data_IF_696506733400
#
_entry.id   IF_696506733400
#
_cell.length_a   1.000
_cell.length_b   1.000
_cell.length_c   1.000
_cell.angle_alpha   90.00
_cell.angle_beta   90.00
_cell.angle_gamma   90.00
#
_symmetry.space_group_name_H-M   'P 1'
#
loop_
_entity.id
_entity.type
_entity.pdbx_description
1 polymer ?
#
# COMPACT_ATOMS: atom_id res chain seq x y z
N UNK A 1 22.37 24.65 2.37
CA UNK A 1 21.70 23.51 2.89
C UNK A 1 22.25 22.84 1.29
N UNK A 2 22.78 21.40 1.23
CA UNK A 2 23.48 20.83 0.23
C UNK A 2 22.69 19.98 -0.51
N UNK A 3 21.87 20.35 -1.55
CA UNK A 3 21.03 19.40 -1.70
C UNK A 3 21.55 18.04 -2.64
N UNK A 4 21.77 16.80 -1.87
CA UNK A 4 22.58 15.69 -2.79
C UNK A 4 22.24 15.68 -3.84
N UNK A 5 23.10 15.38 -5.16
CA UNK A 5 22.94 14.81 -6.26
C UNK A 5 23.40 13.68 -6.42
N UNK A 6 23.00 12.88 -7.35
CA UNK A 6 22.89 11.70 -8.07
C UNK A 6 23.39 12.17 -9.38
N UNK A 7 24.24 11.57 -9.98
CA UNK A 7 24.82 10.92 -11.76
C UNK A 7 24.61 9.86 -12.08
N UNK A 8 23.67 9.97 -13.09
CA UNK A 8 23.07 8.44 -13.58
C UNK A 8 23.19 8.59 -15.31
N UNK A 9 24.12 7.00 -15.53
CA UNK A 9 24.28 6.79 -16.44
C UNK A 9 22.99 6.41 -17.19
N UNK A 10 22.49 7.60 -18.17
CA UNK A 10 21.35 7.14 -19.31
C UNK A 10 21.51 6.48 -20.61
N UNK A 11 20.90 5.04 -20.88
CA UNK A 11 20.98 4.87 -22.65
C UNK A 11 20.55 6.26 -23.43
N UNK A 12 21.06 6.11 -24.14
CA UNK A 12 20.98 7.21 -25.12
C UNK A 12 19.25 7.87 -25.44
N UNK A 13 18.74 6.64 -26.37
CA UNK A 13 17.36 6.72 -26.57
C UNK A 13 16.34 7.08 -25.25
N UNK A 14 17.14 6.73 -23.87
CA UNK A 14 15.83 7.10 -22.99
C UNK A 14 16.58 8.57 -22.81
N UNK A 15 17.19 9.04 -22.09
CA UNK A 15 17.68 10.70 -22.90
C UNK A 15 16.88 11.68 -23.13
N UNK A 16 17.65 10.77 -24.76
CA UNK A 16 16.28 11.97 -25.92
C UNK A 16 14.97 12.03 -25.93
N UNK A 17 14.41 10.93 -25.31
CA UNK A 17 12.99 11.02 -24.70
C UNK A 17 12.87 11.80 -23.64
N UNK A 18 13.17 11.86 -22.87
CA UNK A 18 13.26 12.78 -21.42
C UNK A 18 12.84 14.13 -21.92
N UNK A 19 14.50 14.91 -22.97
CA UNK A 19 14.22 15.73 -23.70
C UNK A 19 13.48 16.34 -24.33
N UNK A 20 12.80 15.48 -25.41
CA UNK A 20 11.29 15.84 -26.01
C UNK A 20 10.25 15.86 -24.96
N UNK A 21 10.36 15.33 -24.02
CA UNK A 21 9.13 15.72 -23.02
C UNK A 21 9.47 16.66 -22.11
N UNK A 22 10.46 17.37 -21.84
CA UNK A 22 11.15 18.81 -21.20
C UNK A 22 10.52 19.52 -22.17
N UNK A 23 11.08 19.45 -23.62
CA UNK A 23 10.68 20.41 -24.40
C UNK A 23 9.00 20.64 -24.70
N UNK A 24 8.34 19.34 -24.63
CA UNK A 24 7.22 19.66 -25.17
C UNK A 24 6.12 20.34 -24.29
N UNK A 25 6.32 19.80 -22.42
CA UNK A 25 6.24 20.15 -21.33
C UNK A 25 6.63 21.72 -20.83
N UNK A 26 7.70 22.05 -21.51
CA UNK A 26 8.08 23.69 -21.76
C UNK A 26 8.95 23.92 -19.88
N UNK A 27 9.34 22.15 -19.07
CA UNK A 27 9.83 22.24 -18.03
C UNK A 27 11.40 22.27 -18.13
N UNK A 28 12.03 22.20 -17.11
CA UNK A 28 13.58 21.68 -16.97
C UNK A 28 13.76 19.95 -16.91
N UNK A 29 14.60 19.71 -18.04
CA UNK A 29 15.04 18.10 -17.72
C UNK A 29 14.70 17.56 -16.41
N UNK A 30 15.26 18.54 -15.74
CA UNK A 30 15.62 17.96 -14.19
C UNK A 30 14.16 17.83 -13.58
N UNK A 31 13.27 18.64 -13.65
CA UNK A 31 12.25 18.41 -13.34
C UNK A 31 11.18 17.28 -13.64
N UNK A 32 11.29 17.21 -15.21
CA UNK A 32 10.58 15.65 -15.87
C UNK A 32 11.27 14.57 -15.15
N UNK A 33 13.10 14.56 -15.41
CA UNK A 33 13.47 13.29 -14.34
C UNK A 33 12.56 13.29 -12.74
N UNK A 34 12.90 14.31 -12.29
CA UNK A 34 12.25 13.77 -11.01
C UNK A 34 10.65 13.47 -11.00
N UNK A 35 10.22 13.72 -11.43
CA UNK A 35 8.29 13.88 -11.75
C UNK A 35 8.30 11.81 -12.60
N UNK A 36 9.53 11.40 -13.38
CA UNK A 36 9.37 9.99 -13.57
C UNK A 36 10.02 9.46 -12.55
N UNK A 37 11.11 9.60 -12.06
CA UNK A 37 11.57 8.64 -10.59
C UNK A 37 10.55 8.86 -9.52
N UNK A 38 9.77 9.79 -9.43
CA UNK A 38 8.56 10.09 -8.25
C UNK A 38 7.58 9.29 -8.80
N UNK A 39 6.86 9.44 -10.10
CA UNK A 39 5.96 8.17 -10.43
C UNK A 39 6.30 7.00 -10.58
N UNK A 40 7.80 6.76 -10.62
CA UNK A 40 8.33 5.02 -10.76
C UNK A 40 8.71 4.88 -9.49
N UNK A 41 8.68 5.00 -8.19
CA UNK A 41 8.69 4.72 -6.98
C UNK A 41 7.94 3.88 -6.45
N UNK A 42 7.60 3.01 -5.42
CA UNK A 42 7.24 2.07 -5.15
C UNK A 42 6.71 2.98 -4.08
N UNK A 43 5.22 2.51 -3.42
CA UNK A 43 4.20 3.30 -2.72
C UNK A 43 4.88 3.51 -1.69
N UNK A 44 4.72 4.94 -1.06
CA UNK A 44 5.08 5.30 0.08
C UNK A 44 5.07 4.56 1.01
N UNK A 45 5.29 4.38 2.06
CA UNK A 45 5.11 3.75 3.95
C UNK A 45 5.27 5.08 5.04
N UNK A 46 5.47 6.78 4.46
CA UNK A 46 5.53 7.63 5.18
C UNK A 46 4.77 7.58 6.13
N UNK A 47 3.34 7.46 5.53
CA UNK A 47 1.98 7.62 6.40
C UNK A 47 1.61 6.56 7.26
N UNK A 48 2.41 5.39 7.21
CA UNK A 48 1.96 4.03 7.65
C UNK A 48 2.69 4.32 9.10
N UNK A 49 1.74 3.86 10.21
CA UNK A 49 2.40 3.72 11.86
C UNK A 49 3.86 2.68 11.61
N UNK A 50 4.92 3.54 12.41
CA UNK A 50 5.74 2.84 12.51
C UNK A 50 5.92 0.88 12.43
N UNK A 51 4.75 0.46 13.61
CA UNK A 51 4.17 -0.66 14.25
C UNK A 51 3.79 -1.46 13.32
N UNK A 52 3.55 -0.87 12.07
CA UNK A 52 3.36 -2.18 10.70
C UNK A 52 4.39 -2.17 9.17
N UNK A 53 5.13 -1.05 10.10
CA UNK A 53 6.24 -1.00 8.86
C UNK A 53 7.05 -1.99 8.21
N UNK A 54 7.70 -2.94 8.94
CA UNK A 54 8.33 -3.79 8.95
C UNK A 54 8.00 -4.83 8.48
N UNK A 55 6.12 -5.15 8.69
CA UNK A 55 5.56 -6.25 7.83
C UNK A 55 5.35 -5.29 6.54
N UNK A 56 4.92 -4.35 6.04
CA UNK A 56 4.70 -4.01 5.04
C UNK A 56 5.89 -4.03 3.91
N UNK A 57 7.30 -3.65 5.20
CA UNK A 57 8.44 -3.78 4.23
C UNK A 57 8.70 -5.02 3.61
N UNK A 58 8.04 -6.25 3.93
CA UNK A 58 8.62 -7.19 3.90
C UNK A 58 7.41 -7.71 2.57
N UNK A 59 6.62 -7.36 2.58
CA UNK A 59 5.79 -7.22 1.09
C UNK A 59 5.92 -7.16 -0.54
N UNK A 60 7.52 -5.81 -0.09
CA UNK A 60 7.91 -5.74 -1.19
C UNK A 60 9.13 -6.98 -1.85
N UNK A 61 9.73 -7.61 -1.42
CA UNK A 61 10.15 -8.51 -1.48
C UNK A 61 9.35 -9.88 -1.91
N UNK A 62 8.02 -10.43 -2.21
CA UNK A 62 7.04 -10.99 -2.68
C UNK A 62 7.05 -11.00 -3.70
N UNK A 63 7.05 -11.76 -5.06
CA UNK A 63 6.60 -12.29 -6.08
C UNK A 63 5.18 -11.86 -6.05
N UNK A 64 4.91 -11.79 -7.80
CA UNK A 64 3.54 -11.15 -7.65
C UNK A 64 2.19 -11.93 -7.21
N UNK A 65 2.35 -13.85 -7.70
CA UNK A 65 2.28 -14.33 -6.86
C UNK A 65 1.26 -14.50 -5.61
N UNK A 66 2.39 -14.84 -4.72
CA UNK A 66 2.13 -14.18 -2.93
C UNK A 66 1.54 -12.76 -2.96
N UNK A 67 1.64 -12.11 -4.01
CA UNK A 67 1.12 -10.28 -3.41
C UNK A 67 -0.96 -10.21 -3.74
N UNK A 68 -0.84 -11.73 -5.09
CA UNK A 68 -1.97 -11.64 -5.59
C UNK A 68 -3.02 -12.27 -4.11
N UNK A 69 -2.67 -13.57 -3.40
CA UNK A 69 -2.83 -14.36 -2.38
C UNK A 69 -2.75 -13.40 -1.14
N UNK A 70 -2.08 -12.82 -0.78
CA UNK A 70 -2.34 -11.43 0.41
C UNK A 70 -3.14 -10.61 -0.21
N UNK A 71 -3.43 -9.96 -1.29
CA UNK A 71 -4.56 -9.06 -1.91
C UNK A 71 -5.75 -9.53 -1.94
N UNK A 72 -5.84 -10.78 -2.16
CA UNK A 72 -7.24 -11.65 -2.26
C UNK A 72 -7.71 -12.79 -0.85
N UNK A 73 -6.97 -12.51 0.20
CA UNK A 73 -6.79 -13.10 1.18
C UNK A 73 -8.39 -12.09 1.85
N UNK A 74 -9.06 -12.57 2.74
CA UNK A 74 -10.17 -12.42 3.91
C UNK A 74 -10.18 -12.62 4.93
N UNK A 75 -10.30 -11.38 5.68
CA UNK A 75 -10.52 -11.86 7.18
C UNK A 75 -10.85 -12.71 7.58
N UNK A 76 -10.88 -13.64 8.83
CA UNK A 76 -10.85 -14.98 9.14
C UNK A 76 -13.04 -14.88 9.33
N UNK A 77 -13.69 -15.34 8.82
CA UNK A 77 -14.97 -15.09 9.21
C UNK A 77 -15.32 -15.26 10.23
N UNK A 78 -14.63 -16.61 11.52
CA UNK A 78 -14.92 -16.22 13.25
C UNK A 78 -14.54 -15.11 13.45
N UNK A 79 -13.31 -14.17 13.16
CA UNK A 79 -12.83 -13.27 13.75
C UNK A 79 -14.06 -12.00 13.52
N UNK A 80 -14.34 -11.78 12.45
CA UNK A 80 -15.38 -10.64 12.04
C UNK A 80 -16.35 -11.36 12.66
N UNK A 81 -16.99 -12.23 13.02
CA UNK A 81 -18.51 -12.11 13.89
C UNK A 81 -17.81 -11.68 15.83
N UNK A 82 -16.72 -12.94 16.02
CA UNK A 82 -16.48 -12.08 17.28
C UNK A 82 -16.24 -10.70 17.51
N UNK A 83 -15.55 -9.58 16.48
CA UNK A 83 -15.32 -8.63 16.68
C UNK A 83 -16.63 -7.68 16.59
N UNK A 84 -17.92 -8.56 15.46
CA UNK A 84 -19.19 -7.42 15.53
C UNK A 84 -19.87 -7.53 17.10
N UNK A 85 -19.58 -8.95 17.54
CA UNK A 85 -20.57 -9.20 19.33
C UNK A 85 -19.78 -8.48 19.75
N UNK A 86 -18.48 -8.14 19.99
CA UNK A 86 -18.11 -7.05 20.90
C UNK A 86 -17.60 -5.84 20.81
N UNK A 87 -18.28 -5.40 19.43
CA UNK A 87 -18.75 -3.95 18.96
C UNK A 87 -20.40 -3.95 19.89
N UNK A 88 -21.38 -4.74 19.30
CA UNK A 88 -22.22 -4.69 19.89
C UNK A 88 -22.84 -4.60 21.57
N UNK A 89 -21.67 -5.60 22.26
CA UNK A 89 -21.75 -5.49 23.85
C UNK A 89 -20.97 -4.13 23.97
N UNK A 90 -20.03 -3.62 23.38
CA UNK A 90 -19.12 -2.05 23.84
C UNK A 90 -20.42 -1.33 23.81
N UNK A 91 -21.18 -1.00 22.51
CA UNK A 91 -22.20 -0.22 22.34
C UNK A 91 -23.26 -0.10 23.31
N UNK A 92 -23.46 -1.11 23.92
CA UNK A 92 -24.75 -1.51 25.35
C UNK A 92 -23.79 -1.22 26.47
N UNK A 93 -22.76 -0.68 26.51
CA UNK A 93 -21.76 -0.68 27.86
C UNK A 93 -21.96 -2.05 28.64
N UNK A 94 -21.91 -3.19 28.25
CA UNK A 94 -21.63 -4.44 28.56
C UNK A 94 -20.26 -4.74 28.70
N UNK A 95 -19.28 -4.15 27.78
CA UNK A 95 -17.82 -4.89 27.92
C UNK A 95 -17.02 -4.98 29.28
N UNK A 96 -16.55 -6.55 29.44
CA UNK A 96 -15.43 -6.59 30.70
C UNK A 96 -14.38 -6.34 30.18
N UNK A 97 -13.50 -5.87 30.87
CA UNK A 97 -12.24 -5.14 30.75
C UNK A 97 -11.42 -6.65 30.14
N UNK A 98 -11.97 -7.63 29.66
CA UNK A 98 -11.37 -8.82 29.27
C UNK A 98 -11.43 -8.52 27.93
N UNK A 99 -12.82 -8.37 27.74
CA UNK A 99 -13.61 -8.47 26.55
C UNK A 99 -13.28 -6.84 25.55
N UNK A 100 -12.49 -5.99 26.40
CA UNK A 100 -12.02 -4.43 25.76
C UNK A 100 -10.97 -4.87 25.49
N UNK A 101 -9.72 -5.74 25.92
CA UNK A 101 -8.69 -6.08 25.47
C UNK A 101 -8.71 -6.66 24.39
N UNK A 102 -9.43 -7.28 24.22
CA UNK A 102 -9.84 -8.95 23.36
C UNK A 102 -10.21 -8.15 21.94
N UNK A 103 -11.13 -7.13 21.84
CA UNK A 103 -11.40 -6.12 20.90
C UNK A 103 -10.82 -4.59 20.46
N UNK A 104 -9.64 -4.52 21.48
CA UNK A 104 -8.15 -3.65 21.09
C UNK A 104 -7.58 -4.73 20.16
N UNK A 105 -7.28 -6.07 20.25
CA UNK A 105 -6.51 -6.54 19.94
C UNK A 105 -7.12 -7.06 17.98
N UNK A 106 -8.44 -7.59 18.30
CA UNK A 106 -8.86 -7.75 16.98
C UNK A 106 -9.00 -6.54 15.82
N UNK A 107 -8.87 -5.68 16.86
CA UNK A 107 -8.79 -4.24 16.00
C UNK A 107 -7.57 -3.83 15.14
N UNK A 108 -6.25 -4.31 16.06
CA UNK A 108 -5.30 -3.82 15.26
C UNK A 108 -4.73 -5.24 14.70
N UNK A 109 -5.35 -6.22 14.46
CA UNK A 109 -5.37 -7.54 13.50
C UNK A 109 -6.14 -6.87 12.19
N UNK A 110 -7.04 -6.60 12.43
CA UNK A 110 -7.83 -6.00 11.11
C UNK A 110 -7.58 -4.81 10.49
N UNK A 111 -6.66 -3.55 11.32
CA UNK A 111 -5.87 -2.41 10.53
C UNK A 111 -5.01 -3.18 9.73
N UNK A 112 -3.78 -4.18 10.83
CA UNK A 112 -2.68 -4.87 10.13
C UNK A 112 -3.02 -5.02 8.66
N UNK A 113 -4.40 -6.06 8.87
CA UNK A 113 -4.86 -6.76 7.56
C UNK A 113 -5.15 -6.08 6.61
N UNK A 114 -6.06 -5.42 6.99
CA UNK A 114 -6.38 -4.19 5.48
C UNK A 114 -5.19 -3.56 5.05
N UNK A 115 -3.97 -2.93 5.92
CA UNK A 115 -2.92 -2.26 5.65
C UNK A 115 -2.05 -3.03 4.62
N UNK A 116 -1.91 -4.47 4.75
CA UNK A 116 -1.59 -5.33 4.18
C UNK A 116 -2.07 -5.50 2.97
N UNK A 117 -3.31 -5.83 2.51
CA UNK A 117 -3.74 -5.84 1.57
C UNK A 117 -4.26 -4.81 0.30
N UNK A 118 -4.03 -3.33 1.12
CA UNK A 118 -3.87 -2.29 0.17
C UNK A 118 -2.41 -2.05 -0.29
N UNK A 119 -1.81 -2.64 0.31
CA UNK A 119 -0.21 -1.87 0.48
C UNK A 119 0.19 -3.00 -0.91
N UNK A 120 -0.53 -4.51 -1.05
CA UNK A 120 -0.15 -5.84 -1.74
C UNK A 120 -0.57 -5.04 -3.32
N UNK A 121 -1.82 -4.48 -3.37
CA UNK A 121 -2.56 -4.06 -4.23
C UNK A 121 -1.79 -2.81 -4.59
N UNK A 122 -0.97 -1.79 -3.87
CA UNK A 122 -0.68 -0.62 -4.53
C UNK A 122 0.87 -1.19 -5.16
N UNK A 123 1.59 -2.69 -4.71
CA UNK A 123 2.68 -2.71 -5.41
C UNK A 123 2.36 -3.39 -6.57
N UNK A 124 1.30 -4.16 -6.53
CA UNK A 124 0.58 -5.37 -8.29
C UNK A 124 0.58 -3.89 -9.12
N UNK A 125 -0.07 -2.78 -8.66
CA UNK A 125 -0.36 -2.13 -9.75
C UNK A 125 1.02 -0.93 -10.06
N UNK A 126 1.80 -0.85 -9.18
CA UNK A 126 3.33 -0.09 -9.50
C UNK A 126 3.84 -1.12 -10.46
N UNK A 127 3.83 -2.62 -10.20
CA UNK A 127 4.35 -3.65 -10.84
C UNK A 127 4.07 -4.03 -12.41
N UNK A 128 2.51 -2.97 -12.61
CA UNK A 128 2.09 -3.00 -14.26
C UNK A 128 0.88 -4.01 -14.19
N UNK A 129 0.48 -4.51 -12.55
CA UNK A 129 -0.90 -5.01 -13.12
C UNK A 129 -2.10 -4.36 -12.94
N UNK A 130 -3.37 -5.12 -13.43
CA UNK A 130 -4.61 -4.56 -13.48
C UNK A 130 -4.95 -4.92 -12.05
N UNK A 131 -5.51 -3.72 -11.67
CA UNK A 131 -5.75 -4.16 -9.93
C UNK A 131 -7.82 -3.98 -10.29
N UNK A 132 -8.29 -5.38 -9.48
CA UNK A 132 -9.72 -5.12 -10.17
C UNK A 132 -10.58 -3.64 -9.10
N UNK A 133 -11.84 -3.41 -9.64
CA UNK A 133 -12.30 -2.42 -8.88
C UNK A 133 -13.45 -2.74 -7.98
N UNK A 134 -13.72 -2.02 -7.05
CA UNK A 134 -14.68 -2.41 -5.83
C UNK A 134 -15.90 -2.82 -6.65
N UNK A 135 -16.02 -2.52 -8.06
CA UNK A 135 -17.45 -3.50 -8.53
C UNK A 135 -16.65 -5.00 -9.50
N UNK A 136 -15.54 -4.85 -9.55
CA UNK A 136 -15.11 -6.96 -9.73
C UNK A 136 -14.75 -7.28 -8.46
N UNK A 137 -14.73 -6.71 -6.85
CA UNK A 137 -14.98 -7.19 -5.26
C UNK A 137 -16.07 -7.76 -4.89
N UNK A 138 -17.41 -7.13 -5.83
CA UNK A 138 -18.92 -7.00 -5.20
C UNK A 138 -19.71 -8.43 -5.87
N UNK A 139 -19.11 -8.59 -6.72
CA UNK A 139 -19.81 -9.80 -7.51
C UNK A 139 -20.33 -10.89 -6.68
N UNK A 140 -21.41 -11.43 -7.09
CA UNK A 140 -22.46 -12.26 -5.87
C UNK A 140 -21.92 -13.87 -5.51
#
# INVERSE_FOLDING_TARGET
MTVPGITLELPPALYQRLIEVAEASHQSLNDVVLQSIQTGLPPSLEHVPERFRADLVALNQLNDEVLWDVAALDLADDKATLYEELLDKNQQGQLEASEQALLDTLREEADLFMLRRAYAYALLKWRGHRIPTVADMQTP
#
